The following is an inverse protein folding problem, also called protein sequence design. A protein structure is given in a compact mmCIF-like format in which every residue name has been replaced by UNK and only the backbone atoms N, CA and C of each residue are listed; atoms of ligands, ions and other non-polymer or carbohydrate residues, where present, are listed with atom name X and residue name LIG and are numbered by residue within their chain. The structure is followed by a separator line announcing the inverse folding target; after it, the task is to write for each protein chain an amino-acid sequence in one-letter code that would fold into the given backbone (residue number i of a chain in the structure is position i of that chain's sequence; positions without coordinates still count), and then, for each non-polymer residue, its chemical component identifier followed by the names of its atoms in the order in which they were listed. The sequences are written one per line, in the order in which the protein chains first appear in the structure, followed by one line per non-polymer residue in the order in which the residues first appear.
data_IF_051828334475
#
_entry.id   IF_051828334475
#
_cell.length_a   1.000
_cell.length_b   1.000
_cell.length_c   1.000
_cell.angle_alpha   90.00
_cell.angle_beta   90.00
_cell.angle_gamma   90.00
#
_symmetry.space_group_name_H-M   'P 1'
#
loop_
_entity.id
_entity.type
_entity.pdbx_description
1 polymer ?
#
# COMPACT_ATOMS: atom_id res chain seq x y z
N UNK A 1 -70.97 -39.41 24.03
CA UNK A 1 -69.57 -39.08 24.21
C UNK A 1 -68.45 -38.24 23.33
N UNK A 2 -68.64 -36.85 22.99
CA UNK A 2 -67.28 -36.43 21.48
C UNK A 2 -66.61 -36.22 22.60
N UNK A 3 -64.66 -36.70 22.54
CA UNK A 3 -63.55 -36.00 22.74
C UNK A 3 -63.23 -35.04 21.72
N UNK A 4 -63.15 -33.50 22.22
CA UNK A 4 -62.35 -32.73 21.85
C UNK A 4 -60.48 -33.13 21.73
N UNK A 5 -60.26 -33.02 20.32
CA UNK A 5 -58.41 -33.01 20.69
C UNK A 5 -57.95 -31.39 19.81
N UNK A 6 -57.76 -31.24 21.01
CA UNK A 6 -56.73 -29.95 21.55
C UNK A 6 -55.35 -30.11 20.19
N UNK A 7 -55.20 -28.97 19.46
CA UNK A 7 -53.42 -29.52 18.76
C UNK A 7 -53.14 -28.27 18.95
N UNK A 8 -52.01 -28.76 19.59
CA UNK A 8 -51.11 -27.25 19.71
C UNK A 8 -50.20 -27.00 18.81
N UNK A 9 -50.60 -26.07 18.03
CA UNK A 9 -49.58 -25.67 17.08
C UNK A 9 -48.06 -24.49 17.81
N UNK A 10 -47.23 -25.51 17.34
CA UNK A 10 -45.55 -24.87 17.95
C UNK A 10 -45.28 -24.30 16.81
N UNK A 11 -45.54 -22.73 17.05
CA UNK A 11 -44.64 -22.09 16.25
C UNK A 11 -43.33 -21.87 15.99
N UNK A 12 -42.73 -22.43 15.35
CA UNK A 12 -41.05 -22.13 15.43
C UNK A 12 -40.69 -20.92 14.68
N UNK A 13 -39.85 -20.40 15.83
CA UNK A 13 -39.10 -19.17 15.76
C UNK A 13 -37.58 -19.26 14.99
N UNK A 14 -38.01 -18.75 13.58
CA UNK A 14 -37.15 -18.65 12.71
C UNK A 14 -35.85 -18.31 13.56
N UNK A 15 -34.76 -18.33 13.89
CA UNK A 15 -33.60 -17.63 14.10
C UNK A 15 -33.21 -16.63 12.89
N UNK A 16 -33.08 -15.35 13.19
CA UNK A 16 -32.47 -13.99 13.02
C UNK A 16 -31.29 -14.62 11.92
N UNK A 17 -31.05 -15.01 10.79
CA UNK A 17 -29.47 -14.70 10.33
C UNK A 17 -29.12 -13.79 10.95
N UNK A 18 -27.35 -13.93 10.70
CA UNK A 18 -26.13 -12.82 11.31
C UNK A 18 -26.99 -11.81 10.45
N UNK A 19 -27.07 -10.93 11.24
CA UNK A 19 -26.57 -9.24 10.23
C UNK A 19 -26.05 -9.28 9.82
N UNK A 20 -25.86 -8.51 8.41
CA UNK A 20 -24.73 -8.57 7.64
C UNK A 20 -23.58 -7.61 8.51
N UNK A 21 -22.68 -7.97 8.11
CA UNK A 21 -21.65 -7.10 8.96
C UNK A 21 -21.31 -5.84 7.72
N UNK A 22 -21.85 -4.07 8.13
CA UNK A 22 -21.30 -3.46 6.87
C UNK A 22 -20.32 -3.75 6.40
N UNK A 23 -20.14 -3.65 5.25
CA UNK A 23 -19.04 -3.57 3.99
C UNK A 23 -18.12 -2.68 3.95
N UNK A 24 -16.92 -2.81 3.39
CA UNK A 24 -16.24 -1.24 2.94
C UNK A 24 -16.56 -1.02 2.01
N UNK A 25 -16.47 0.16 2.01
CA UNK A 25 -17.26 0.91 0.23
C UNK A 25 -15.82 1.41 0.08
N UNK A 26 -16.18 1.26 -1.89
CA UNK A 26 -14.97 1.86 -2.45
C UNK A 26 -15.26 2.91 -3.16
N UNK A 27 -15.33 3.98 -2.60
CA UNK A 27 -15.55 5.63 -3.40
C UNK A 27 -14.23 6.06 -4.72
N UNK A 28 -14.48 5.62 -6.00
CA UNK A 28 -13.40 5.83 -6.67
C UNK A 28 -13.85 8.08 -7.20
N UNK A 29 -12.70 8.47 -7.53
CA UNK A 29 -12.67 9.82 -7.93
C UNK A 29 -11.28 10.16 -8.73
N UNK A 30 -11.32 11.32 -9.43
CA UNK A 30 -10.66 12.05 -9.90
C UNK A 30 -10.17 12.68 -9.12
N UNK A 31 -8.64 13.08 -9.20
CA UNK A 31 -7.97 14.57 -8.18
C UNK A 31 -7.05 14.93 -9.22
N UNK A 32 -7.68 16.31 -9.63
CA UNK A 32 -6.98 17.23 -10.28
C UNK A 32 -5.61 17.65 -9.93
N UNK A 33 -4.45 17.64 -11.43
CA UNK A 33 -3.23 17.65 -11.03
C UNK A 33 -2.88 18.53 -12.16
N UNK A 34 -2.41 20.16 -10.76
CA UNK A 34 -1.52 21.08 -11.76
C UNK A 34 -0.66 21.06 -11.66
N UNK A 35 0.61 19.80 -11.27
CA UNK A 35 1.53 19.40 -11.62
C UNK A 35 1.75 18.22 -13.26
N UNK A 36 0.29 17.45 -12.70
CA UNK A 36 1.01 16.64 -14.05
C UNK A 36 -0.28 17.25 -15.20
N UNK A 37 -1.12 18.37 -15.01
CA UNK A 37 -1.62 19.05 -16.00
C UNK A 37 -3.39 17.97 -16.40
N UNK A 38 -3.17 16.92 -15.79
CA UNK A 38 -4.95 15.97 -15.85
C UNK A 38 -4.98 15.35 -14.77
N UNK A 39 -5.76 15.20 -14.64
CA UNK A 39 -6.82 14.21 -13.89
C UNK A 39 -6.26 13.02 -13.52
N UNK A 40 -5.99 12.40 -12.15
CA UNK A 40 -5.54 11.24 -11.26
C UNK A 40 -6.80 10.64 -10.65
N UNK A 41 -7.07 8.89 -11.40
CA UNK A 41 -7.87 8.51 -11.09
C UNK A 41 -7.78 8.08 -9.48
N UNK A 42 -8.27 8.04 -8.49
CA UNK A 42 -8.00 7.48 -6.92
C UNK A 42 -9.25 6.69 -6.86
N UNK A 43 -8.94 5.67 -6.27
CA UNK A 43 -10.43 4.89 -5.47
C UNK A 43 -9.76 4.74 -4.00
N UNK A 44 -10.76 5.19 -3.46
CA UNK A 44 -10.58 5.02 -1.40
C UNK A 44 -11.70 4.26 -0.84
N UNK A 45 -10.93 2.89 -0.08
CA UNK A 45 -11.95 1.96 0.68
C UNK A 45 -11.82 2.53 2.17
N UNK A 46 -13.07 2.75 2.56
CA UNK A 46 -13.83 3.78 3.49
C UNK A 46 -14.02 2.79 4.26
N UNK A 47 -14.13 2.52 5.87
CA UNK A 47 -14.52 1.46 6.84
C UNK A 47 -16.04 1.73 6.56
N UNK A 48 -16.95 0.71 7.28
CA UNK A 48 -18.38 0.85 7.27
C UNK A 48 -19.09 1.72 7.54
N UNK A 49 -18.48 1.68 8.81
CA UNK A 49 -19.00 3.21 9.95
C UNK A 49 -18.78 4.52 9.11
N UNK A 50 -18.04 4.69 8.23
CA UNK A 50 -17.33 5.96 8.17
C UNK A 50 -18.39 7.43 7.74
N UNK A 51 -19.65 6.79 7.44
CA UNK A 51 -20.31 7.84 7.33
C UNK A 51 -21.28 8.01 8.26
N UNK A 52 -21.48 7.17 9.24
CA UNK A 52 -21.98 7.69 10.54
C UNK A 52 -20.93 8.28 11.86
N UNK A 53 -20.10 7.81 11.64
CA UNK A 53 -18.68 7.92 12.51
C UNK A 53 -18.25 9.20 12.58
N UNK A 54 -18.96 10.49 12.59
CA UNK A 54 -18.25 11.50 12.67
C UNK A 54 -18.21 11.79 14.86
N UNK A 55 -17.05 12.47 14.75
CA UNK A 55 -15.73 12.78 14.76
C UNK A 55 -14.60 11.96 14.31
N UNK A 56 -14.63 11.03 14.06
CA UNK A 56 -13.45 9.61 14.30
C UNK A 56 -12.50 9.97 12.86
N UNK A 57 -11.48 10.36 13.25
CA UNK A 57 -10.16 10.15 12.06
C UNK A 57 -9.46 8.84 12.29
N UNK A 58 -8.78 8.87 10.74
CA UNK A 58 -8.39 7.36 10.48
C UNK A 58 -7.23 7.19 10.18
N UNK A 59 -6.18 6.21 10.43
CA UNK A 59 -5.09 6.04 9.70
C UNK A 59 -5.27 5.84 8.44
N UNK A 60 -3.61 5.97 7.42
CA UNK A 60 -4.31 6.04 5.53
C UNK A 60 -3.38 4.86 5.41
N UNK A 61 -3.60 4.43 4.67
CA UNK A 61 -2.70 2.81 3.57
C UNK A 61 -3.12 3.50 2.46
N UNK A 62 -1.64 3.81 1.53
CA UNK A 62 -1.46 4.27 0.23
C UNK A 62 -1.47 2.59 -0.22
N UNK A 63 -2.12 2.22 -1.75
CA UNK A 63 -1.62 0.89 -1.30
C UNK A 63 -1.41 1.39 -3.56
N UNK A 64 -0.34 0.98 -3.81
CA UNK A 64 0.31 1.46 -5.54
C UNK A 64 0.83 0.06 -5.73
N UNK A 65 -0.66 0.04 -7.11
CA UNK A 65 -0.74 -0.94 -8.03
C UNK A 65 0.78 -1.45 -8.94
N UNK A 66 0.61 -2.38 -9.27
CA UNK A 66 1.64 -3.09 -10.09
C UNK A 66 1.84 -2.27 -11.81
N UNK A 67 2.52 -3.04 -12.37
CA UNK A 67 2.63 -2.05 -13.98
C UNK A 67 1.12 -2.93 -14.71
N UNK A 68 0.87 -2.53 -15.50
CA UNK A 68 -0.35 -2.59 -16.13
C UNK A 68 -1.90 -2.83 -15.48
N UNK A 69 -1.12 -2.54 -14.44
CA UNK A 69 -2.90 -2.53 -13.30
C UNK A 69 -3.28 -0.76 -13.39
N UNK A 70 -4.21 -0.68 -12.75
CA UNK A 70 -4.89 0.61 -12.36
C UNK A 70 -5.78 0.53 -10.56
N UNK A 71 -6.12 1.95 -10.36
CA UNK A 71 -6.41 1.61 -8.74
C UNK A 71 -8.02 1.32 -8.81
N UNK A 72 -8.44 0.58 -9.53
CA UNK A 72 -9.69 -0.78 -9.18
C UNK A 72 -8.99 -2.09 -8.74
N UNK A 73 -7.81 -1.83 -9.40
CA UNK A 73 -7.05 -3.46 -9.59
C UNK A 73 -6.76 -4.32 -7.96
N UNK A 74 -6.83 -3.64 -7.01
CA UNK A 74 -6.75 -4.54 -5.48
C UNK A 74 -8.12 -4.61 -5.17
N UNK A 75 -9.32 -3.94 -5.24
CA UNK A 75 -10.67 -4.61 -4.85
C UNK A 75 -10.94 -5.73 -5.37
N UNK A 76 -10.76 -5.44 -7.03
CA UNK A 76 -11.21 -6.13 -7.99
C UNK A 76 -10.50 -7.69 -7.74
N UNK A 77 -9.67 -7.77 -7.48
CA UNK A 77 -8.38 -9.18 -7.37
C UNK A 77 -8.43 -9.60 -6.13
N UNK A 78 -8.75 -9.05 -4.76
CA UNK A 78 -9.31 -9.76 -3.39
C UNK A 78 -8.59 -8.74 -2.51
N UNK A 79 -7.66 -8.04 -2.89
CA UNK A 79 -7.22 -7.00 -1.78
C UNK A 79 -8.07 -6.64 -0.60
N UNK A 80 -9.39 -6.05 -1.18
CA UNK A 80 -10.53 -5.48 -0.30
C UNK A 80 -11.45 -7.01 0.62
N UNK A 81 -11.40 -8.24 0.07
CA UNK A 81 -11.69 -9.38 0.91
C UNK A 81 -10.66 -9.66 2.34
N UNK A 82 -9.05 -9.53 1.68
CA UNK A 82 -8.26 -10.09 2.69
C UNK A 82 -8.21 -8.81 3.79
N UNK A 83 -8.57 -7.37 3.40
CA UNK A 83 -8.91 -6.22 4.22
C UNK A 83 -10.33 -6.78 5.32
N UNK A 84 -11.43 -7.21 4.61
CA UNK A 84 -12.46 -7.52 5.33
C UNK A 84 -12.62 -8.62 6.28
N UNK A 85 -11.43 -9.40 5.78
CA UNK A 85 -11.75 -10.97 6.78
C UNK A 85 -10.84 -10.50 7.93
N UNK A 86 -9.30 -10.06 7.74
CA UNK A 86 -8.67 -9.21 9.28
C UNK A 86 -9.76 -8.67 10.27
N UNK A 87 -10.97 -7.60 9.01
CA UNK A 87 -11.28 -6.50 10.10
C UNK A 87 -12.66 -7.68 10.89
N UNK A 88 -13.33 -8.03 10.26
CA UNK A 88 -14.47 -9.77 10.97
C UNK A 88 -13.62 -10.05 11.60
N UNK A 89 -12.56 -10.98 12.09
CA UNK A 89 -11.93 -11.03 12.49
C UNK A 89 -11.40 -10.98 13.84
N UNK A 90 -11.27 -9.08 14.06
CA UNK A 90 -10.66 -8.53 14.99
C UNK A 90 -9.69 -8.27 14.87
N UNK A 91 -8.47 -9.25 13.96
CA UNK A 91 -7.27 -8.75 14.09
C UNK A 91 -6.69 -7.64 13.93
N UNK A 92 -7.09 -6.88 12.98
CA UNK A 92 -7.02 -5.22 13.25
C UNK A 92 -8.08 -4.41 13.07
N UNK A 93 -7.49 -2.97 13.54
CA UNK A 93 -8.91 -1.68 13.40
C UNK A 93 -8.63 -1.27 12.22
N UNK A 94 -9.64 -0.85 12.45
CA UNK A 94 -10.22 0.75 10.91
C UNK A 94 -9.06 1.83 10.48
N UNK A 95 -8.86 1.65 8.82
CA UNK A 95 -7.96 2.70 8.36
C UNK A 95 -8.64 2.62 7.41
N UNK A 96 -8.29 3.85 6.07
CA UNK A 96 -8.80 4.29 5.45
C UNK A 96 -7.19 3.26 4.14
N UNK A 97 -7.87 3.01 3.27
CA UNK A 97 -6.59 2.39 1.96
C UNK A 97 -6.97 3.46 0.70
N UNK A 98 -6.01 3.88 0.16
CA UNK A 98 -5.90 5.17 -0.55
C UNK A 98 -5.79 4.29 -2.01
N UNK A 99 -5.95 4.51 -3.34
CA UNK A 99 -5.66 2.97 -4.38
C UNK A 99 -5.51 4.26 -5.42
N UNK A 100 -4.37 5.36 -5.95
CA UNK A 100 -4.01 6.13 -6.77
C UNK A 100 -3.91 5.23 -8.23
N UNK A 101 -4.27 6.00 -9.87
CA UNK A 101 -3.81 5.02 -10.72
C UNK A 101 -2.28 5.78 -10.78
N UNK A 102 -1.23 5.17 -11.08
CA UNK A 102 0.52 5.15 -11.36
C UNK A 102 0.96 4.97 -12.61
N UNK A 103 -0.36 4.53 -13.64
CA UNK A 103 0.11 3.98 -14.93
C UNK A 103 1.54 3.30 -14.97
N UNK A 104 2.07 3.58 -15.39
CA UNK A 104 3.26 3.02 -16.12
C UNK A 104 4.61 4.18 -15.18
N UNK A 105 4.67 4.93 -14.42
CA UNK A 105 5.98 6.05 -13.85
C UNK A 105 6.61 5.25 -12.89
N UNK A 106 6.21 4.12 -12.50
CA UNK A 106 7.22 3.43 -11.39
C UNK A 106 7.01 4.63 -10.11
N UNK A 107 6.12 5.48 -9.84
CA UNK A 107 5.54 6.38 -8.97
C UNK A 107 7.06 7.49 -8.54
N UNK A 108 8.13 7.85 -9.91
CA UNK A 108 9.00 8.75 -9.65
C UNK A 108 8.58 9.85 -10.60
N UNK A 109 9.40 10.76 -10.23
CA UNK A 109 9.14 12.02 -11.37
C UNK A 109 10.01 11.15 -12.77
N UNK A 110 9.51 11.31 -14.12
CA UNK A 110 10.28 11.44 -15.45
C UNK A 110 11.42 11.76 -15.56
N UNK A 111 12.57 10.89 -15.87
CA UNK A 111 14.18 12.04 -16.46
C UNK A 111 13.91 12.83 -16.98
N UNK A 112 12.94 13.37 -18.21
CA UNK A 112 13.04 14.59 -18.91
C UNK A 112 11.54 15.13 -18.43
N UNK A 113 11.15 15.15 -17.07
CA UNK A 113 10.53 16.38 -16.08
C UNK A 113 8.98 16.28 -16.66
N UNK A 114 8.85 15.73 -17.86
CA UNK A 114 7.07 15.69 -18.09
C UNK A 114 6.45 14.78 -17.65
N UNK A 115 6.57 13.60 -16.69
CA UNK A 115 5.48 13.43 -15.52
C UNK A 115 5.96 13.23 -14.07
N UNK A 116 5.92 14.16 -13.72
CA UNK A 116 5.98 14.51 -12.24
C UNK A 116 5.31 13.95 -11.21
N UNK A 117 5.15 12.38 -11.43
CA UNK A 117 4.41 11.87 -10.50
C UNK A 117 4.70 11.24 -9.08
N UNK A 118 5.48 11.83 -8.69
CA UNK A 118 6.55 11.52 -7.26
C UNK A 118 5.98 13.04 -6.54
N UNK A 119 6.52 14.25 -7.10
CA UNK A 119 5.83 15.59 -7.28
C UNK A 119 3.97 15.80 -6.66
N UNK A 120 3.50 15.19 -7.75
CA UNK A 120 1.90 14.85 -7.96
C UNK A 120 1.67 14.18 -6.16
N UNK A 121 2.56 12.69 -6.11
CA UNK A 121 1.77 12.31 -4.94
C UNK A 121 1.99 12.94 -3.60
N UNK A 122 3.06 13.48 -4.03
CA UNK A 122 3.43 13.80 -2.45
C UNK A 122 2.61 15.67 -1.95
N UNK A 123 2.45 16.42 -3.05
CA UNK A 123 2.59 17.77 -2.86
C UNK A 123 0.85 18.08 -3.42
N UNK A 124 0.09 17.42 -4.17
CA UNK A 124 -0.75 17.51 -4.42
C UNK A 124 -1.93 16.07 -3.82
N UNK A 125 -1.76 14.88 -4.13
CA UNK A 125 -2.17 13.87 -3.94
C UNK A 125 -2.86 13.46 -2.57
N UNK A 126 -1.54 13.61 -1.62
CA UNK A 126 -1.73 13.55 0.27
C UNK A 126 -2.74 14.59 0.39
N UNK A 127 -2.04 15.95 0.42
CA UNK A 127 -2.92 16.68 0.59
C UNK A 127 -4.57 16.73 0.07
N UNK A 128 -4.83 16.49 -0.91
CA UNK A 128 -5.72 15.99 -1.16
C UNK A 128 -7.08 15.05 -0.66
N UNK A 129 -6.25 14.23 -0.06
CA UNK A 129 -6.90 13.04 0.44
C UNK A 129 -7.38 13.32 2.27
N UNK A 130 -6.08 13.83 2.55
CA UNK A 130 -6.30 14.58 3.89
C UNK A 130 -7.20 15.79 4.23
N UNK A 131 -7.43 16.53 3.19
CA UNK A 131 -8.62 17.33 2.77
C UNK A 131 -10.27 16.89 2.83
N UNK A 132 -10.10 15.95 1.72
CA UNK A 132 -11.30 15.11 1.43
C UNK A 132 -12.21 14.11 2.50
N UNK A 133 -10.94 13.62 3.15
CA UNK A 133 -11.62 12.35 4.13
C UNK A 133 -11.18 12.62 5.60
N UNK A 134 -11.62 11.98 6.45
CA UNK A 134 -10.89 12.37 7.70
C UNK A 134 -10.11 11.39 8.17
N UNK A 135 -8.84 12.03 7.84
CA UNK A 135 -7.63 10.96 7.64
C UNK A 135 -6.47 11.70 9.50
N UNK A 136 -5.60 10.77 9.71
CA UNK A 136 -5.17 11.34 10.68
C UNK A 136 -3.64 11.83 9.78
N UNK A 137 -3.70 13.33 9.75
CA UNK A 137 -2.35 14.10 9.11
C UNK A 137 -1.50 14.06 9.88
N UNK A 138 -0.81 12.55 9.94
CA UNK A 138 0.66 12.94 10.31
C UNK A 138 1.40 11.51 10.04
N UNK A 139 2.53 11.34 9.89
CA UNK A 139 3.44 10.52 9.37
C UNK A 139 2.96 9.09 10.29
N UNK A 140 2.91 9.57 11.35
CA UNK A 140 2.68 8.10 11.88
C UNK A 140 1.80 7.14 11.55
N UNK A 141 0.45 8.04 11.35
CA UNK A 141 -0.76 7.49 11.09
C UNK A 141 -0.76 7.06 9.60
N UNK A 142 -0.02 7.40 8.53
CA UNK A 142 0.30 6.83 7.14
C UNK A 142 1.47 6.27 6.74
N UNK A 143 0.49 5.28 5.80
CA UNK A 143 1.80 4.08 5.75
C UNK A 143 1.89 3.81 4.10
N UNK A 144 2.92 3.40 3.25
CA UNK A 144 2.60 3.25 2.29
C UNK A 144 2.75 1.66 1.48
N UNK A 145 2.10 1.23 0.75
CA UNK A 145 2.45 -0.51 0.52
C UNK A 145 2.06 -0.24 -1.21
N UNK A 146 2.49 -1.58 -1.72
CA UNK A 146 2.59 -1.77 -2.99
C UNK A 146 3.12 -3.17 -3.31
N UNK A 147 2.96 -3.27 -4.93
CA UNK A 147 3.58 -4.83 -5.44
C UNK A 147 4.16 -4.60 -6.81
N UNK A 148 5.58 -5.39 -6.95
CA UNK A 148 5.64 -5.05 -8.12
C UNK A 148 6.32 -3.63 -8.47
N UNK A 149 5.78 -2.93 -9.29
CA UNK A 149 6.06 -1.93 -9.69
C UNK A 149 5.52 -0.87 -8.68
N UNK A 150 4.83 -0.97 -8.04
CA UNK A 150 4.08 -0.13 -6.95
C UNK A 150 4.36 -1.05 -5.60
N UNK A 151 5.33 -2.41 -5.49
CA UNK A 151 6.85 -2.09 -4.40
C UNK A 151 7.69 -1.39 -4.40
N UNK A 152 8.36 -0.65 -5.34
CA UNK A 152 9.59 -0.25 -5.94
C UNK A 152 9.06 1.27 -5.68
N UNK A 153 7.91 1.74 -6.09
CA UNK A 153 7.29 2.96 -6.11
C UNK A 153 7.31 3.68 -4.22
N UNK A 154 6.54 2.25 -3.63
CA UNK A 154 6.34 2.39 -2.03
C UNK A 154 7.44 2.36 -1.38
N UNK A 155 8.64 1.89 -1.81
CA UNK A 155 10.18 1.82 -0.60
C UNK A 155 10.45 3.06 -1.21
N UNK A 156 10.70 3.58 -2.24
CA UNK A 156 11.08 4.85 -3.11
C UNK A 156 10.46 6.07 -2.72
N UNK A 157 8.82 6.18 -2.58
CA UNK A 157 8.28 7.58 -2.07
C UNK A 157 8.26 7.57 -0.70
N UNK A 158 8.28 6.73 0.66
CA UNK A 158 8.77 6.71 1.94
C UNK A 158 10.05 6.79 1.93
N UNK A 159 11.40 6.74 1.45
CA UNK A 159 12.84 6.45 1.61
C UNK A 159 13.13 8.21 1.66
N UNK A 160 12.55 8.76 0.50
CA UNK A 160 12.78 9.67 0.20
C UNK A 160 11.97 10.81 0.96
N UNK A 161 10.86 10.37 1.22
CA UNK A 161 9.40 11.37 2.23
C UNK A 161 9.49 11.03 3.40
N UNK A 162 10.40 10.33 4.37
CA UNK A 162 9.79 10.15 5.97
C UNK A 162 9.37 10.77 6.47
N UNK A 163 9.15 12.37 6.47
CA UNK A 163 8.58 13.08 6.94
C UNK A 163 6.60 12.85 6.25
N UNK A 164 6.57 12.17 5.27
CA UNK A 164 5.04 11.96 5.10
C UNK A 164 4.61 10.62 5.12
N UNK A 165 5.63 9.40 5.48
CA UNK A 165 5.28 7.98 6.00
C UNK A 165 6.36 8.16 7.02
N UNK A 166 5.39 7.60 7.93
CA UNK A 166 6.00 6.57 9.13
C UNK A 166 6.27 4.77 9.08
N UNK A 167 5.26 4.32 8.03
CA UNK A 167 5.42 2.60 7.96
C UNK A 167 5.42 2.70 5.86
N UNK A 168 6.11 1.60 5.84
CA UNK A 168 6.34 1.21 4.22
C UNK A 168 5.90 -0.40 4.55
N UNK A 169 5.41 -1.04 3.19
CA UNK A 169 5.66 -2.28 2.67
C UNK A 169 5.52 -2.45 1.11
N UNK A 170 6.36 -3.67 0.94
CA UNK A 170 6.41 -3.83 -0.34
C UNK A 170 6.32 -5.30 -0.79
N UNK A 171 5.70 -5.64 -1.36
CA UNK A 171 5.84 -7.34 -2.12
C UNK A 171 6.00 -7.43 -3.29
N UNK A 172 6.69 -8.43 -3.87
CA UNK A 172 7.47 -8.64 -4.91
C UNK A 172 7.79 -7.25 -5.96
N UNK A 173 8.69 -6.26 -4.73
CA UNK A 173 8.84 -5.37 -5.56
C UNK A 173 9.87 -5.09 -6.95
N UNK A 174 9.87 -4.55 -7.52
CA UNK A 174 10.64 -4.14 -8.97
C UNK A 174 12.19 -4.16 -8.80
N UNK A 175 12.53 -4.55 -7.83
CA UNK A 175 13.88 -3.98 -7.36
C UNK A 175 15.09 -4.83 -8.44
N UNK A 176 15.94 -4.15 -9.00
CA UNK A 176 16.86 -4.35 -10.22
C UNK A 176 17.80 -4.32 -9.42
N UNK A 177 18.59 -5.36 -8.80
CA UNK A 177 20.10 -4.84 -8.71
C UNK A 177 21.25 -4.48 -9.62
N UNK A 178 21.17 -4.62 -10.89
CA UNK A 178 22.10 -3.91 -11.61
C UNK A 178 21.42 -4.09 -13.28
N UNK A 179 21.06 -2.83 -13.92
CA UNK A 179 21.13 -3.27 -15.30
C UNK A 179 22.32 -3.72 -16.14
N UNK A 180 22.39 -4.53 -16.97
CA UNK A 180 23.24 -4.79 -18.10
C UNK A 180 23.59 -4.06 -18.84
N UNK A 181 24.86 -3.04 -19.15
CA UNK A 181 25.34 -2.18 -20.51
C UNK A 181 26.17 -3.21 -21.77
N UNK A 182 25.57 -2.86 -23.03
CA UNK A 182 24.29 -2.69 -23.13
C UNK A 182 23.04 -3.24 -22.20
N UNK A 183 21.81 -3.47 -22.81
CA UNK A 183 20.49 -4.12 -22.34
C UNK A 183 20.19 -4.60 -22.95
N UNK A 184 19.92 -6.42 -23.00
CA UNK A 184 19.59 -7.10 -24.51
C UNK A 184 18.32 -6.83 -24.47
N UNK A 185 18.27 -6.82 -25.55
CA UNK A 185 16.80 -6.72 -25.84
C UNK A 185 15.59 -7.97 -26.26
N UNK A 186 16.00 -8.97 -25.12
CA UNK A 186 15.42 -10.26 -25.31
C UNK A 186 15.30 -10.72 -23.82
N UNK A 187 14.58 -11.91 -23.56
CA UNK A 187 14.04 -11.77 -22.52
C UNK A 187 13.41 -11.26 -21.41
N UNK A 188 13.76 -11.47 -20.23
CA UNK A 188 13.47 -10.19 -18.70
C UNK A 188 14.43 -9.15 -19.25
N UNK A 189 15.47 -8.93 -19.68
CA UNK A 189 16.39 -8.19 -19.96
C UNK A 189 15.37 -6.48 -21.26
N UNK A 190 14.78 -7.28 -22.28
CA UNK A 190 14.20 -6.64 -22.87
C UNK A 190 12.64 -6.05 -22.47
N UNK A 191 12.63 -6.90 -22.17
CA UNK A 191 11.21 -6.21 -21.27
C UNK A 191 11.42 -4.58 -19.96
N UNK A 192 12.50 -5.51 -19.32
CA UNK A 192 12.69 -4.41 -18.65
C UNK A 192 13.41 -3.15 -19.35
N UNK A 193 14.48 -3.23 -20.23
CA UNK A 193 14.64 -2.22 -21.35
C UNK A 193 13.36 -1.52 -22.18
N UNK A 194 11.82 -2.18 -22.10
CA UNK A 194 10.58 -1.27 -22.91
C UNK A 194 10.14 -0.51 -21.75
N UNK A 195 9.80 -1.02 -20.39
CA UNK A 195 8.93 -0.60 -19.29
C UNK A 195 9.61 0.60 -18.47
N UNK A 196 11.32 0.62 -18.44
CA UNK A 196 12.32 1.53 -17.47
C UNK A 196 12.52 2.80 -18.73
N UNK A 197 12.01 2.86 -19.39
CA UNK A 197 12.33 4.05 -20.61
C UNK A 197 11.47 5.24 -20.28
N UNK A 198 9.97 5.01 -19.70
CA UNK A 198 9.70 5.94 -19.50
C UNK A 198 9.63 6.53 -18.48
N UNK A 199 9.65 6.11 -17.34
CA UNK A 199 10.42 6.93 -16.12
C UNK A 199 11.68 7.17 -15.73
N UNK A 200 12.97 6.41 -16.35
CA UNK A 200 14.53 6.93 -16.42
C UNK A 200 14.83 6.88 -17.79
N UNK A 201 14.16 7.48 -18.81
CA UNK A 201 14.92 8.28 -20.11
C UNK A 201 14.77 6.92 -21.14
N UNK A 202 15.24 7.24 -22.13
CA UNK A 202 14.96 6.59 -23.33
C UNK A 202 16.05 7.24 -25.01
N UNK A 203 17.69 6.50 -24.86
CA UNK A 203 17.87 5.22 -24.11
C UNK A 203 18.23 5.40 -22.01
N UNK A 204 17.46 4.51 -21.65
CA UNK A 204 17.99 4.42 -19.81
C UNK A 204 18.98 5.38 -19.31
N UNK A 205 18.82 6.29 -19.23
CA UNK A 205 19.69 6.87 -17.78
C UNK A 205 20.45 6.27 -16.53
N UNK A 206 21.21 5.47 -16.82
CA UNK A 206 21.67 4.55 -15.43
C UNK A 206 21.61 5.64 -14.93
N UNK A 207 22.55 6.70 -14.16
CA UNK A 207 23.03 7.10 -13.42
C UNK A 207 21.22 7.71 -12.42
N UNK A 208 20.27 8.14 -13.61
CA UNK A 208 19.45 8.61 -12.43
C UNK A 208 18.07 7.55 -12.14
N UNK A 209 18.08 6.19 -12.86
CA UNK A 209 18.32 5.11 -12.20
C UNK A 209 18.21 5.04 -11.12
N UNK A 210 19.61 5.11 -10.87
CA UNK A 210 20.51 4.39 -10.01
C UNK A 210 19.96 5.22 -8.23
N UNK A 211 20.06 6.79 -8.85
CA UNK A 211 19.10 7.53 -8.09
C UNK A 211 18.23 7.68 -7.14
N UNK A 212 16.95 6.70 -7.84
CA UNK A 212 16.03 6.76 -7.60
C UNK A 212 15.87 5.05 -7.27
N UNK A 213 16.25 4.41 -7.60
CA UNK A 213 16.41 3.11 -7.21
C UNK A 213 16.55 2.72 -5.35
N UNK A 214 15.45 1.79 -4.74
CA UNK A 214 15.33 2.22 -3.30
C UNK A 214 16.90 1.33 -3.06
N UNK A 215 17.11 0.54 -3.69
CA UNK A 215 18.84 -0.26 -3.89
C UNK A 215 19.77 0.53 -3.38
N UNK A 216 20.10 1.64 -3.98
CA UNK A 216 21.27 3.05 -3.81
C UNK A 216 20.44 3.60 -2.41
N UNK A 217 18.97 3.78 -1.99
CA UNK A 217 18.76 4.37 -0.87
C UNK A 217 18.91 4.04 0.22
N UNK A 218 18.60 2.91 0.36
CA UNK A 218 19.06 1.75 1.65
C UNK A 218 20.38 2.10 1.89
N UNK A 219 21.58 2.64 1.33
CA UNK A 219 22.97 3.07 1.31
C UNK A 219 23.19 3.96 2.50
N UNK A 220 22.08 5.05 3.03
CA UNK A 220 21.89 5.77 3.83
C UNK A 220 20.64 5.82 4.44
N UNK A 221 20.66 4.66 5.54
CA UNK A 221 19.11 4.68 6.31
C UNK A 221 19.19 5.55 7.28
N UNK A 222 19.95 6.31 7.28
CA UNK A 222 20.21 7.63 8.62
C UNK A 222 19.02 8.58 7.89
N UNK A 223 18.91 8.70 6.72
CA UNK A 223 17.82 9.79 6.25
C UNK A 223 16.42 8.75 6.45
N UNK A 224 16.12 8.04 6.74
CA UNK A 224 14.48 7.77 6.79
C UNK A 224 14.90 6.23 8.27
N UNK A 225 15.36 7.33 9.23
CA UNK A 225 15.84 6.44 10.39
C UNK A 225 14.42 5.71 11.02
N UNK A 226 13.38 6.69 10.91
CA UNK A 226 11.99 6.79 11.69
C UNK A 226 11.37 5.29 10.66
N UNK A 227 11.47 5.26 9.66
CA UNK A 227 10.47 5.07 8.97
C UNK A 227 10.58 2.91 9.41
N UNK A 228 9.49 2.62 9.22
CA UNK A 228 9.10 1.29 9.77
C UNK A 228 9.24 0.70 8.10
N UNK A 229 9.99 -0.34 8.19
CA UNK A 229 9.38 -1.45 6.65
C UNK A 229 9.42 -2.51 6.99
N UNK A 230 8.78 -3.12 5.42
CA UNK A 230 8.29 -4.62 5.61
C UNK A 230 8.46 -4.60 4.31
N UNK A 231 9.05 -5.75 4.15
CA UNK A 231 9.09 -6.41 2.26
C UNK A 231 8.87 -7.78 2.45
N UNK A 232 8.42 -8.80 1.34
CA UNK A 232 8.29 -9.65 0.79
C UNK A 232 8.65 -9.83 -0.45
N UNK A 233 9.03 -11.54 -0.78
CA UNK A 233 9.19 -11.67 -2.22
C UNK A 233 8.59 -13.28 -2.65
N UNK A 234 8.21 -13.44 -3.47
CA UNK A 234 8.45 -14.95 -3.52
C UNK A 234 9.62 -15.52 -3.97
N UNK A 235 9.65 -17.27 -3.56
CA UNK A 235 10.86 -17.63 -3.60
C UNK A 235 11.51 -17.99 -4.85
N UNK A 236 10.44 -17.83 -5.99
CA UNK A 236 10.63 -18.25 -7.25
C UNK A 236 10.10 -17.32 -8.38
N UNK A 237 10.03 -15.40 -7.93
CA UNK A 237 9.73 -14.62 -8.67
C UNK A 237 9.82 -15.12 -10.14
N UNK A 238 9.11 -15.06 -11.33
CA UNK A 238 8.97 -15.04 -12.60
C UNK A 238 10.21 -13.72 -13.18
N UNK A 239 9.77 -13.12 -12.33
CA UNK A 239 10.85 -11.66 -12.67
C UNK A 239 12.49 -11.91 -12.24
N UNK A 240 12.64 -12.69 -10.80
CA UNK A 240 14.04 -12.39 -10.44
C UNK A 240 14.01 -11.26 -9.40
N UNK A 241 12.87 -10.71 -9.14
CA UNK A 241 12.93 -9.81 -8.16
C UNK A 241 13.05 -10.21 -6.40
N UNK A 242 13.69 -11.75 -6.23
CA UNK A 242 13.89 -12.20 -5.12
C UNK A 242 14.77 -11.72 -4.84
N UNK A 243 16.20 -11.85 -6.13
CA UNK A 243 17.57 -11.30 -5.63
C UNK A 243 17.62 -10.04 -5.18
N UNK A 244 16.40 -9.01 -5.89
CA UNK A 244 16.97 -7.75 -5.59
C UNK A 244 16.25 -7.01 -3.53
N UNK A 245 15.12 -8.14 -3.27
CA UNK A 245 14.76 -8.27 -1.91
C UNK A 245 15.64 -8.71 -1.23
N UNK A 246 16.12 -9.62 -1.17
CA UNK A 246 17.51 -10.18 -0.56
C UNK A 246 18.55 -9.26 -0.63
N UNK A 247 18.93 -8.38 -1.74
CA UNK A 247 19.95 -7.65 -1.46
C UNK A 247 19.43 -6.68 -0.84
N UNK A 248 18.23 -5.88 -0.66
CA UNK A 248 18.06 -5.06 0.36
C UNK A 248 17.77 -4.92 1.44
N UNK A 249 17.54 -6.43 2.07
CA UNK A 249 17.55 -6.87 3.32
C UNK A 249 19.10 -7.33 3.60
N UNK A 250 20.09 -7.29 3.11
CA UNK A 250 21.49 -7.60 3.14
C UNK A 250 21.97 -6.58 3.39
N UNK A 251 21.83 -5.09 2.51
CA UNK A 251 22.19 -3.55 2.99
C UNK A 251 21.57 -3.22 3.83
N UNK A 252 20.51 -3.41 4.03
CA UNK A 252 19.79 -2.94 5.69
C UNK A 252 20.26 -3.52 6.78
N UNK A 253 20.27 -4.71 6.98
CA UNK A 253 20.92 -5.33 7.93
C UNK A 253 22.46 -5.26 8.35
N UNK A 254 23.78 -4.99 7.14
CA UNK A 254 24.81 -4.66 7.35
C UNK A 254 25.06 -2.88 7.85
N UNK A 255 23.54 -2.54 7.48
CA UNK A 255 23.60 -0.54 8.27
C UNK A 255 23.08 -0.98 9.59
N UNK A 256 22.72 -1.97 10.15
CA UNK A 256 21.74 -1.86 11.51
C UNK A 256 20.46 -1.25 11.61
N UNK A 257 19.64 -1.40 9.88
CA UNK A 257 18.32 -0.89 9.80
C UNK A 257 17.01 -2.10 10.43
N UNK A 258 16.53 -1.37 11.27
CA UNK A 258 15.40 -2.58 11.75
C UNK A 258 14.82 -2.25 10.80
N UNK A 259 14.55 -3.79 10.49
CA UNK A 259 13.26 -4.48 9.25
C UNK A 259 12.34 -5.62 9.44
N UNK A 260 11.21 -5.78 8.74
CA UNK A 260 11.08 -6.91 8.62
C UNK A 260 11.12 -7.55 7.21
N UNK A 261 11.80 -8.49 6.77
CA UNK A 261 11.70 -9.23 5.61
C UNK A 261 11.61 -10.59 5.32
N UNK A 262 11.03 -11.40 4.28
CA UNK A 262 10.72 -12.70 4.23
C UNK A 262 10.62 -13.09 2.74
N UNK A 263 11.33 -14.35 2.48
CA UNK A 263 10.98 -14.98 0.59
C UNK A 263 9.91 -15.58 1.22
N UNK A 264 8.87 -16.07 0.39
CA UNK A 264 7.78 -16.73 0.64
C UNK A 264 7.36 -17.76 -0.24
N UNK A 265 7.21 -19.15 -0.39
CA UNK A 265 6.84 -19.76 -0.75
C UNK A 265 6.10 -19.30 -2.16
N UNK A 266 6.34 -18.96 -3.79
CA UNK A 266 5.69 -18.52 -4.43
C UNK A 266 6.11 -18.23 -5.76
N UNK A 267 5.30 -17.33 -6.74
CA UNK A 267 6.29 -16.79 -7.69
C UNK A 267 5.24 -15.05 -7.81
N UNK A 268 5.42 -14.34 -8.74
CA UNK A 268 4.78 -12.86 -9.02
C UNK A 268 3.61 -13.28 -9.41
N UNK A 269 2.45 -12.07 -8.67
CA UNK A 269 1.29 -11.83 -9.07
C UNK A 269 0.16 -12.05 -7.85
N UNK A 270 -1.22 -11.77 -8.58
CA UNK A 270 -2.18 -11.57 -7.51
C UNK A 270 -2.34 -12.84 -6.34
N UNK A 271 -1.96 -14.18 -6.83
CA UNK A 271 -2.15 -15.29 -5.86
C UNK A 271 -1.36 -15.10 -5.26
N UNK A 272 0.10 -14.53 -5.43
CA UNK A 272 0.77 -14.73 -4.29
C UNK A 272 0.62 -13.10 -2.74
N UNK A 273 0.21 -11.83 -3.56
CA UNK A 273 -0.09 -10.98 -3.39
C UNK A 273 -1.40 -11.39 -2.38
N UNK A 274 -2.55 -12.01 -2.64
CA UNK A 274 -3.71 -12.28 -1.49
C UNK A 274 -3.24 -13.17 -0.81
N UNK A 275 -2.39 -13.77 -0.76
CA UNK A 275 -1.76 -14.83 0.23
C UNK A 275 -1.13 -14.25 1.36
N UNK A 276 -0.32 -13.20 0.63
CA UNK A 276 0.58 -12.58 2.01
C UNK A 276 0.06 -11.16 2.41
N UNK A 277 -0.66 -10.75 1.90
CA UNK A 277 -1.00 -9.12 2.32
C UNK A 277 -1.24 -8.70 3.59
N UNK A 278 -1.90 -9.75 4.22
CA UNK A 278 -2.42 -9.89 5.55
C UNK A 278 -1.28 -9.48 6.53
N UNK A 279 -0.14 -10.13 5.67
CA UNK A 279 1.38 -9.82 6.75
C UNK A 279 1.42 -8.09 6.79
N UNK A 280 1.53 -7.67 5.87
CA UNK A 280 1.64 -6.05 5.53
C UNK A 280 0.66 -5.11 6.16
N UNK A 281 -0.76 -5.83 6.10
CA UNK A 281 -2.06 -5.04 6.77
C UNK A 281 -1.57 -5.20 8.03
N UNK A 282 -1.73 -6.14 8.84
CA UNK A 282 -1.33 -6.60 10.28
C UNK A 282 0.25 -5.83 10.46
N UNK A 283 1.11 -5.35 9.69
CA UNK A 283 2.63 -4.43 10.52
C UNK A 283 1.81 -3.22 10.19
N UNK A 284 1.35 -2.47 9.75
CA UNK A 284 0.94 -1.54 9.30
C UNK A 284 -0.15 -1.13 10.71
N UNK A 285 -1.05 -1.96 10.68
CA UNK A 285 -1.95 -1.55 11.60
C UNK A 285 -1.30 -1.51 13.24
N UNK A 286 -0.09 -2.17 13.52
CA UNK A 286 0.66 -2.56 15.21
C UNK A 286 1.34 -1.00 14.87
N UNK A 287 1.83 -0.44 14.05
CA UNK A 287 1.89 1.28 13.96
C UNK A 287 0.79 1.80 14.50
N UNK A 288 -0.01 2.33 13.02
CA UNK A 288 -1.04 3.08 13.18
C UNK A 288 -2.16 2.74 14.81
N UNK A 289 -2.35 1.93 15.52
CA UNK A 289 -2.30 1.87 16.68
C UNK A 289 -1.79 2.58 17.56
N UNK A 290 -0.16 2.18 17.64
CA UNK A 290 0.35 3.03 18.11
C UNK A 290 0.47 4.16 18.89
N UNK A 291 0.49 4.55 17.20
CA UNK A 291 0.09 6.38 16.83
C UNK A 291 -1.32 6.76 17.47
N UNK A 292 -2.86 5.95 17.15
CA UNK A 292 -3.86 6.47 17.69
C UNK A 292 -3.59 6.18 19.12
N UNK A 293 -3.09 5.79 19.78
CA UNK A 293 -2.93 5.44 21.59
C UNK A 293 -1.95 6.67 22.09
N UNK A 294 -0.63 7.10 21.05
CA UNK A 294 -0.21 8.61 21.69
C UNK A 294 -0.88 9.39 21.58
N UNK A 295 -1.68 9.85 20.39
CA UNK A 295 -1.91 10.85 20.44
C UNK A 295 -3.33 10.97 21.02
N UNK A 296 -4.51 10.26 21.36
CA UNK A 296 -5.59 9.96 22.50
C UNK A 296 -4.38 10.16 24.35
N UNK A 297 -3.67 10.04 24.15
CA UNK A 297 -2.95 10.20 25.47
C UNK A 297 -2.34 11.54 25.65
N UNK A 298 -1.84 12.29 24.86
CA UNK A 298 -1.27 13.59 24.43
C UNK A 298 -2.48 14.77 24.04
N UNK A 299 -3.98 14.17 23.37
CA UNK A 299 -4.78 15.33 24.06
C UNK A 299 -5.32 15.38 25.48
N UNK A 300 -5.45 14.15 26.13
CA UNK A 300 -6.11 14.47 27.71
C UNK A 300 -5.44 14.92 28.69
N UNK A 301 -3.43 15.26 28.52
CA UNK A 301 -2.45 16.20 28.68
C UNK A 301 -2.84 17.79 28.89
N UNK A 302 -3.39 17.72 27.84
CA UNK A 302 -3.78 19.21 27.08
C UNK A 302 -4.75 19.86 28.18
N UNK A 303 -5.77 18.83 28.05
CA UNK A 303 -7.43 19.06 28.79
C UNK A 303 -7.55 19.31 30.40
N UNK A 304 -6.20 18.84 31.07
CA UNK A 304 -5.73 19.12 32.19
C UNK A 304 -5.11 20.21 33.02
N UNK A 305 -4.89 20.94 32.17
CA UNK A 305 -4.04 22.14 32.37
C UNK A 305 -5.18 23.52 32.04
#
# INVERSE_FOLDING_TARGET
MAGLILGSVVTSARAAGPTPVPATTLECLPVSSSILQRDVNVCAALPADYAASAPTRYPTLYFLHGLFESETSWGERGGLQVLEDLLAQGEMGKFLVVLPDGGKTFYVNSFDGHERYEDFFIQELVPAIDRKYRTISSPAARGISGTSMGGYGALHLAMNHPDVFGSASAHSAALIPKIPNPIPNEGRWGFYARVLQAPFGSPLNEPYFEANNPLTLAERPEAFSHLKLYFDCGDHDRYGFEEGAQLLHEKLTAKGFSHEFALRPGSHGWSYLTQYLKFSLLFHWRWFEKAARDLAASSRKKGTG
#
